data_IF_059532366694
#
_entry.id   IF_059532366694
#
_cell.length_a   1.000
_cell.length_b   1.000
_cell.length_c   1.000
_cell.angle_alpha   90.00
_cell.angle_beta   90.00
_cell.angle_gamma   90.00
#
_symmetry.space_group_name_H-M   'P 1'
#
loop_
_entity.id
_entity.type
_entity.pdbx_description
1 polymer ?
#
# COMPACT_ATOMS: atom_id res chain seq x y z
N UNK A 1 -15.95 2.92 9.61
CA UNK A 1 -15.14 3.41 8.22
C UNK A 1 -13.17 3.53 8.06
N UNK A 2 -13.61 4.96 8.76
CA UNK A 2 -11.76 5.34 8.98
C UNK A 2 -10.78 4.48 9.72
N UNK A 3 -11.44 3.87 11.26
CA UNK A 3 -10.27 3.12 11.75
C UNK A 3 -10.00 1.24 10.77
N UNK A 4 -10.95 1.19 10.37
CA UNK A 4 -11.04 -0.11 9.37
C UNK A 4 -9.81 0.40 8.24
N UNK A 5 -10.00 1.29 7.73
CA UNK A 5 -8.93 1.99 6.57
C UNK A 5 -8.04 1.87 7.04
N UNK A 6 -7.77 2.57 8.03
CA UNK A 6 -6.44 2.14 9.10
C UNK A 6 -5.79 1.27 9.28
N UNK A 7 -6.64 0.21 9.89
CA UNK A 7 -6.18 -1.34 9.95
C UNK A 7 -5.48 -1.89 8.73
N UNK A 8 -6.02 -1.92 7.92
CA UNK A 8 -5.98 -2.20 6.37
C UNK A 8 -5.05 -1.86 5.54
N UNK A 9 -4.45 -0.08 6.44
CA UNK A 9 -3.24 0.57 5.89
C UNK A 9 -1.99 0.24 6.29
N UNK A 10 -2.30 -0.24 7.86
CA UNK A 10 -1.23 -0.72 8.85
C UNK A 10 -0.84 -2.42 8.42
N UNK A 11 -2.23 -2.89 7.81
CA UNK A 11 -1.74 -4.99 7.65
C UNK A 11 -0.94 -4.54 6.13
N UNK A 12 -1.21 -3.92 5.15
CA UNK A 12 -0.85 -4.05 3.42
C UNK A 12 0.41 -3.44 3.55
N UNK A 13 0.50 -1.96 4.14
CA UNK A 13 1.61 -1.19 3.87
C UNK A 13 2.19 -1.01 5.47
N UNK A 14 4.03 -0.29 4.88
CA UNK A 14 4.74 0.13 6.07
C UNK A 14 4.68 1.51 6.28
N UNK A 15 3.22 2.08 5.64
CA UNK A 15 3.53 3.45 6.18
C UNK A 15 3.18 3.54 7.82
N UNK A 16 3.76 4.71 8.31
CA UNK A 16 3.63 4.54 9.74
C UNK A 16 1.80 5.06 10.07
N UNK A 17 1.22 4.24 10.19
CA UNK A 17 0.35 4.76 10.96
C UNK A 17 -0.11 4.61 12.70
N UNK A 18 0.05 6.07 12.85
CA UNK A 18 -0.52 5.91 14.38
C UNK A 18 -1.17 5.10 15.11
N UNK A 19 -0.20 4.58 16.31
CA UNK A 19 -0.68 3.29 16.33
C UNK A 19 -2.24 3.33 17.41
N UNK A 20 -2.08 4.87 17.92
CA UNK A 20 -3.77 5.78 18.28
C UNK A 20 -5.25 5.51 16.99
N UNK A 21 -5.01 4.98 15.94
CA UNK A 21 -6.10 4.01 14.83
C UNK A 21 -5.84 3.22 14.54
N UNK A 22 -4.87 2.53 15.08
CA UNK A 22 -4.98 0.86 14.94
C UNK A 22 -5.48 0.46 15.98
N UNK A 23 -4.77 1.14 17.67
CA UNK A 23 -4.64 0.18 19.09
C UNK A 23 -6.45 0.08 19.27
N UNK A 24 -6.53 -0.97 20.12
CA UNK A 24 -7.98 -1.21 20.42
C UNK A 24 -8.95 -2.28 19.19
N UNK A 25 -8.60 -2.73 18.33
CA UNK A 25 -9.17 -2.82 16.84
C UNK A 25 -8.94 -4.42 17.57
N UNK A 26 -10.18 -5.14 18.02
CA UNK A 26 -10.22 -6.76 18.07
C UNK A 26 -9.78 -7.31 16.92
N UNK A 27 -9.80 -8.66 16.97
CA UNK A 27 -9.77 -9.24 15.82
C UNK A 27 -10.50 -9.40 14.54
N UNK A 28 -12.27 -9.37 15.14
CA UNK A 28 -12.84 -9.49 14.28
C UNK A 28 -13.27 -8.43 13.76
N UNK A 29 -12.95 -7.27 13.94
CA UNK A 29 -12.37 -5.79 13.09
C UNK A 29 -11.11 -5.52 12.45
N UNK A 30 -10.32 -6.30 12.81
CA UNK A 30 -9.39 -6.36 11.78
C UNK A 30 -10.12 -7.60 10.05
N UNK A 31 -10.70 -8.48 10.58
CA UNK A 31 -11.44 -9.14 9.41
C UNK A 31 -12.43 -8.10 9.12
N UNK A 32 -13.20 -8.06 9.45
CA UNK A 32 -13.61 -6.62 9.01
C UNK A 32 -13.31 -5.53 7.62
N UNK A 33 -11.56 -5.54 8.16
CA UNK A 33 -11.18 -4.22 7.24
C UNK A 33 -10.56 -4.80 5.89
N UNK A 34 -11.11 -6.17 5.60
CA UNK A 34 -10.40 -6.44 4.44
C UNK A 34 -11.57 -5.95 3.02
N UNK A 35 -13.03 -5.36 3.26
CA UNK A 35 -13.63 -4.77 2.62
C UNK A 35 -12.89 -3.41 1.92
N UNK A 36 -11.92 -2.86 2.95
CA UNK A 36 -11.12 -1.90 2.55
C UNK A 36 -9.70 -1.77 2.16
N UNK A 37 -9.19 -3.03 1.67
CA UNK A 37 -8.03 -3.53 1.17
C UNK A 37 -7.97 -3.38 -0.44
N UNK A 38 -9.42 -3.09 -1.20
CA UNK A 38 -9.18 -2.70 -2.52
C UNK A 38 -9.10 -1.27 -2.31
N UNK A 39 -9.48 -0.67 -1.77
CA UNK A 39 -8.79 1.33 -1.20
C UNK A 39 -7.80 1.56 -1.27
N UNK A 40 -7.17 0.53 0.12
CA UNK A 40 -5.51 0.65 0.01
C UNK A 40 -4.80 0.21 -1.23
N UNK A 41 -5.33 -0.96 -2.03
CA UNK A 41 -4.57 -1.23 -2.97
C UNK A 41 -4.76 -0.01 -4.04
N UNK A 42 -5.63 0.47 -4.69
CA UNK A 42 -5.88 1.57 -5.33
C UNK A 42 -5.02 2.98 -4.71
N UNK A 43 -4.79 3.35 -3.78
CA UNK A 43 -3.78 3.88 -3.17
C UNK A 43 -2.63 3.78 -3.61
N UNK A 44 -1.95 2.81 -3.15
CA UNK A 44 -0.77 2.33 -3.35
C UNK A 44 -0.46 2.35 -4.69
N UNK A 45 -1.55 1.56 -5.49
CA UNK A 45 -1.06 1.63 -7.10
C UNK A 45 -0.82 3.04 -7.79
N UNK A 46 -1.87 4.08 -7.41
CA UNK A 46 -2.20 5.34 -7.67
C UNK A 46 -0.63 5.95 -7.61
N UNK A 47 -0.15 5.60 -6.19
CA UNK A 47 1.58 6.20 -5.74
C UNK A 47 2.03 5.83 -6.89
N UNK A 48 2.29 4.51 -6.87
CA UNK A 48 3.74 3.92 -7.72
C UNK A 48 3.16 4.02 -9.25
N UNK A 49 1.50 4.18 -9.93
CA UNK A 49 1.75 5.03 -11.19
C UNK A 49 1.84 6.29 -11.24
N UNK A 50 1.28 7.34 -10.63
CA UNK A 50 2.22 8.76 -10.75
C UNK A 50 3.89 8.58 -10.31
N UNK A 51 4.39 7.70 -9.74
CA UNK A 51 5.63 7.60 -9.69
C UNK A 51 6.39 7.23 -11.60
N UNK A 52 5.58 6.16 -11.73
CA UNK A 52 5.95 5.44 -12.97
C UNK A 52 5.73 6.86 -14.22
N UNK A 53 4.52 7.22 -14.46
CA UNK A 53 3.89 8.21 -15.10
C UNK A 53 4.83 9.34 -15.55
N UNK A 54 5.27 10.07 -13.92
CA UNK A 54 6.21 11.09 -13.74
C UNK A 54 7.81 10.89 -13.97
N UNK A 55 8.28 9.69 -14.43
CA UNK A 55 9.54 9.53 -14.63
C UNK A 55 9.52 9.24 -16.33
N UNK A 56 8.66 8.62 -16.82
CA UNK A 56 8.23 8.29 -18.06
C UNK A 56 8.95 8.78 -19.14
N UNK A 57 8.72 10.78 -19.20
CA UNK A 57 9.07 11.33 -19.97
C UNK A 57 10.69 11.60 -19.95
N UNK A 58 11.54 11.14 -18.59
CA UNK A 58 13.15 11.28 -18.35
C UNK A 58 13.99 10.11 -18.63
N UNK A 59 13.11 9.10 -18.37
CA UNK A 59 14.31 7.57 -18.22
C UNK A 59 13.50 6.43 -19.50
N UNK A 60 12.16 6.86 -19.81
CA UNK A 60 11.95 5.77 -20.90
C UNK A 60 10.61 5.02 -19.83
N UNK A 61 9.97 4.08 -20.65
CA UNK A 61 9.31 3.43 -19.96
C UNK A 61 9.70 2.16 -18.90
N UNK A 62 10.80 1.65 -19.51
CA UNK A 62 11.19 0.55 -18.28
C UNK A 62 11.67 0.73 -17.49
N UNK A 63 12.02 1.99 -17.19
CA UNK A 63 13.03 2.24 -16.31
C UNK A 63 12.18 3.45 -15.06
N UNK A 64 11.17 3.77 -15.64
CA UNK A 64 10.20 4.19 -14.80
C UNK A 64 9.26 2.90 -14.10
N UNK A 65 8.94 2.31 -15.35
CA UNK A 65 8.11 1.38 -14.54
C UNK A 65 8.80 0.46 -12.94
N UNK A 66 10.31 0.43 -13.46
CA UNK A 66 10.98 -0.20 -12.31
C UNK A 66 11.07 0.59 -11.03
N UNK A 67 10.89 2.03 -11.47
CA UNK A 67 10.82 2.78 -10.12
C UNK A 67 9.42 2.66 -9.42
N UNK A 68 8.40 2.83 -10.91
CA UNK A 68 7.01 2.29 -10.18
C UNK A 68 6.56 1.11 -9.12
N UNK A 69 7.58 -0.20 -9.42
CA UNK A 69 7.31 -0.83 -8.88
C UNK A 69 8.43 -0.96 -7.61
N UNK A 70 9.27 -0.63 -7.08
CA UNK A 70 10.74 -0.28 -6.43
C UNK A 70 9.68 0.72 -4.98
N UNK A 71 8.95 1.82 -5.74
CA UNK A 71 7.63 2.38 -4.75
C UNK A 71 6.79 1.89 -4.01
N UNK A 72 6.11 0.66 -4.79
CA UNK A 72 5.64 -0.36 -4.40
C UNK A 72 5.85 -1.03 -3.45
N UNK A 73 7.58 -1.53 -3.75
CA UNK A 73 7.87 -2.20 -2.63
C UNK A 73 8.10 -1.63 -1.26
N UNK A 74 8.75 -0.47 -1.57
CA UNK A 74 9.25 0.07 -0.06
C UNK A 74 7.96 0.46 0.37
N UNK A 75 6.73 0.95 0.20
CA UNK A 75 5.19 1.13 0.37
C UNK A 75 4.54 0.04 1.20
N UNK A 76 4.81 -1.22 0.74
CA UNK A 76 4.17 -2.26 0.92
C UNK A 76 5.23 -3.60 2.33
N UNK A 77 6.67 -2.74 2.14
CA UNK A 77 7.62 -3.29 2.81
C UNK A 77 7.99 -5.06 2.24
N UNK A 78 7.90 -5.03 0.62
CA UNK A 78 7.93 -6.46 -0.23
C UNK A 78 7.77 -7.72 0.11
N UNK A 79 6.86 -7.65 1.16
CA UNK A 79 6.11 -8.75 1.75
C UNK A 79 4.93 -9.35 0.54
N UNK A 80 4.54 -8.14 -0.46
CA UNK A 80 3.35 -8.23 -1.29
C UNK A 80 3.87 -8.71 -2.88
N UNK A 81 5.18 -8.30 -2.58
CA UNK A 81 6.00 -8.73 -4.22
C UNK A 81 6.52 -10.05 -4.37
N UNK A 82 6.80 -10.88 -3.21
CA UNK A 82 7.08 -12.36 -3.33
C UNK A 82 6.08 -13.09 -3.27
N UNK A 83 4.55 -12.50 -3.14
CA UNK A 83 3.50 -13.31 -3.23
C UNK A 83 3.21 -14.98 -2.53
N UNK A 84 4.01 -14.74 -1.53
CA UNK A 84 3.71 -15.39 -0.90
C UNK A 84 4.08 -14.77 0.45
N UNK A 85 4.66 -14.45 1.99
CA UNK A 85 4.18 -14.70 3.09
C UNK A 85 3.99 -15.50 4.52
#
# INVERSE_FOLDING_TARGET
>A
MIKSFFAALSFISRLPVPARLSQGLEIEQYQRSIVTFPLVGLLLGAIAGAVALLLQPWCGVPLAALFGVLALALLTGGFHLDGAG
#
